data_IF_506767992318
#
_entry.id   IF_506767992318
#
_cell.length_a   1.000
_cell.length_b   1.000
_cell.length_c   1.000
_cell.angle_alpha   90.00
_cell.angle_beta   90.00
_cell.angle_gamma   90.00
#
_symmetry.space_group_name_H-M   'P 1'
#
loop_
_entity.id
_entity.type
_entity.pdbx_description
1 polymer ?
#
# COMPACT_ATOMS: atom_id res chain seq x y z
N UNK A 1 -2.41 -35.91 46.48
CA UNK A 1 -1.55 -35.84 45.41
C UNK A 1 -2.01 -35.28 44.23
N UNK A 2 -3.19 -35.77 44.21
CA UNK A 2 -4.25 -35.05 42.83
C UNK A 2 -4.70 -33.91 42.63
N UNK A 3 -4.41 -32.46 43.88
CA UNK A 3 -4.46 -31.70 43.73
C UNK A 3 -3.35 -31.01 43.10
N UNK A 4 -2.17 -31.21 43.52
CA UNK A 4 -0.80 -30.52 42.89
C UNK A 4 -0.67 -30.93 41.19
N UNK A 5 -1.09 -31.62 40.84
CA UNK A 5 -0.99 -32.14 39.39
C UNK A 5 -1.43 -30.95 38.55
N UNK A 6 -3.07 -30.81 38.76
CA UNK A 6 -3.98 -29.48 38.25
C UNK A 6 -3.40 -28.45 38.49
N UNK A 7 -2.32 -27.99 39.54
CA UNK A 7 -1.78 -26.50 38.98
C UNK A 7 -0.73 -26.20 37.99
N UNK A 8 0.00 -27.72 38.01
CA UNK A 8 1.37 -27.75 37.18
C UNK A 8 0.70 -27.46 35.67
N UNK A 9 -0.62 -28.26 35.64
CA UNK A 9 -1.08 -28.10 33.92
C UNK A 9 -1.36 -26.70 33.90
N UNK A 10 -2.55 -26.25 34.35
CA UNK A 10 -2.84 -24.72 34.29
C UNK A 10 -1.84 -23.88 34.12
N UNK A 11 -0.55 -23.57 34.81
CA UNK A 11 0.24 -22.53 35.12
C UNK A 11 1.12 -22.38 33.58
N UNK A 12 1.48 -24.12 33.19
CA UNK A 12 1.60 -24.51 31.80
C UNK A 12 1.10 -23.51 30.37
N UNK A 13 -0.32 -23.67 30.78
CA UNK A 13 -1.37 -22.96 29.70
C UNK A 13 -1.27 -21.30 29.62
N UNK A 14 -1.35 -20.78 31.27
CA UNK A 14 -1.13 -19.31 31.16
C UNK A 14 0.50 -19.12 31.03
N UNK A 15 1.14 -19.52 30.92
CA UNK A 15 2.49 -19.17 30.32
C UNK A 15 2.91 -19.06 28.86
N UNK A 16 1.94 -20.36 28.54
CA UNK A 16 2.10 -20.54 27.24
C UNK A 16 0.66 -19.47 26.23
N UNK A 17 0.04 -18.91 26.75
CA UNK A 17 -1.08 -18.02 26.31
C UNK A 17 -0.22 -16.47 26.69
N UNK A 18 0.41 -15.97 27.75
CA UNK A 18 1.50 -14.92 27.89
C UNK A 18 2.07 -15.05 26.85
N UNK A 19 2.86 -15.91 26.48
CA UNK A 19 4.44 -16.11 25.78
C UNK A 19 4.22 -16.08 23.66
N UNK A 20 2.33 -16.47 23.68
CA UNK A 20 1.98 -15.88 22.59
C UNK A 20 1.58 -14.36 21.66
N UNK A 21 0.94 -13.76 23.31
CA UNK A 21 0.45 -12.18 23.82
C UNK A 21 1.84 -11.32 22.96
N UNK A 22 2.53 -11.73 23.87
CA UNK A 22 4.09 -11.02 23.60
C UNK A 22 5.04 -11.23 22.48
N UNK A 23 4.32 -12.06 21.63
CA UNK A 23 5.37 -12.63 20.25
C UNK A 23 5.30 -11.53 19.39
N UNK A 24 6.00 -10.53 18.74
CA UNK A 24 6.23 -10.03 17.96
C UNK A 24 5.05 -10.28 16.76
N UNK A 25 3.94 -9.63 16.61
CA UNK A 25 3.00 -10.02 15.63
C UNK A 25 3.28 -9.58 14.32
N UNK A 26 3.56 -10.41 13.28
CA UNK A 26 4.31 -9.86 12.12
C UNK A 26 3.06 -9.77 11.08
N UNK A 27 2.21 -8.40 10.56
CA UNK A 27 1.78 -7.63 9.68
C UNK A 27 2.42 -8.28 8.52
N UNK A 28 1.34 -9.06 8.09
CA UNK A 28 1.22 -9.88 6.88
C UNK A 28 1.82 -8.46 5.63
N UNK A 29 2.31 -8.06 4.82
CA UNK A 29 2.14 -7.31 3.68
C UNK A 29 1.33 -6.82 2.86
N UNK A 30 0.70 -6.52 2.55
CA UNK A 30 -0.42 -6.30 1.89
C UNK A 30 -0.52 -5.43 0.34
N UNK A 31 -0.82 -5.65 -0.33
CA UNK A 31 -0.88 -4.84 -2.04
C UNK A 31 -1.95 -4.07 -2.33
N UNK A 32 -2.28 -2.66 -2.65
CA UNK A 32 -2.89 -2.14 -2.81
C UNK A 32 -3.83 -2.20 -3.77
N UNK A 33 -3.42 -2.16 -5.61
CA UNK A 33 -4.11 -3.40 -6.55
C UNK A 33 -3.59 -4.42 -6.71
N UNK A 34 -4.95 -5.15 -6.46
CA UNK A 34 -4.25 -7.29 -6.74
C UNK A 34 -4.76 -7.39 -8.02
N UNK A 35 -5.40 -6.34 -9.19
CA UNK A 35 -5.66 -6.68 -10.31
C UNK A 35 -6.30 -5.94 -11.26
N UNK A 36 -5.92 -5.83 -12.35
CA UNK A 36 -6.39 -4.84 -13.39
C UNK A 36 -7.05 -5.61 -14.57
N UNK A 37 -8.06 -5.21 -15.08
CA UNK A 37 -8.65 -5.50 -16.35
C UNK A 37 -7.89 -5.41 -17.51
N UNK A 38 -8.12 -5.78 -18.61
CA UNK A 38 -7.69 -4.95 -20.02
C UNK A 38 -7.83 -3.54 -20.06
N UNK A 39 -6.96 -2.75 -20.52
CA UNK A 39 -7.10 -1.79 -20.83
C UNK A 39 -5.86 -1.24 -22.22
N UNK A 40 -5.61 -0.03 -22.20
CA UNK A 40 -4.88 0.72 -23.03
C UNK A 40 -3.75 1.04 -22.62
N UNK A 41 -2.32 1.25 -22.95
CA UNK A 41 -1.64 2.10 -22.62
C UNK A 41 -0.97 3.22 -23.57
N UNK A 42 -1.45 4.26 -23.91
CA UNK A 42 -1.27 5.38 -23.94
C UNK A 42 0.74 5.98 -23.86
N UNK A 43 0.72 6.46 -25.18
CA UNK A 43 1.69 7.28 -25.24
C UNK A 43 1.41 9.00 -24.59
N UNK A 44 2.22 9.02 -23.80
CA UNK A 44 1.90 10.84 -22.95
C UNK A 44 3.04 11.78 -23.85
N UNK A 45 2.79 12.73 -24.48
CA UNK A 45 3.49 13.70 -25.38
C UNK A 45 4.13 14.45 -24.80
N UNK A 46 3.80 14.59 -23.00
CA UNK A 46 4.96 15.13 -22.29
C UNK A 46 4.99 14.49 -20.77
N UNK A 47 5.81 15.25 -20.20
CA UNK A 47 6.11 14.22 -18.49
C UNK A 47 5.18 14.56 -17.60
N UNK A 48 4.65 13.65 -16.55
CA UNK A 48 3.39 13.73 -16.25
C UNK A 48 3.78 12.80 -14.78
N UNK A 49 2.76 13.61 -13.70
CA UNK A 49 2.71 12.53 -12.65
C UNK A 49 1.48 12.40 -12.68
N UNK A 50 1.38 10.78 -13.23
CA UNK A 50 -0.07 10.01 -13.04
C UNK A 50 -0.24 8.88 -11.70
N UNK A 51 -1.51 8.85 -11.38
CA UNK A 51 -1.93 7.85 -10.43
C UNK A 51 -3.21 8.07 -10.04
N UNK A 52 -3.72 7.61 -8.91
CA UNK A 52 -5.01 7.67 -8.27
C UNK A 52 -5.49 7.77 -7.02
N UNK A 53 -6.29 8.19 -6.87
CA UNK A 53 -6.71 8.26 -5.05
C UNK A 53 -7.83 7.07 -4.34
N UNK A 54 -7.35 7.16 -3.67
CA UNK A 54 -8.29 5.87 -2.37
C UNK A 54 -8.78 6.55 -1.52
N UNK A 55 -9.59 5.68 -0.62
CA UNK A 55 -10.00 5.98 0.83
C UNK A 55 -9.49 4.60 1.45
N UNK A 56 -8.77 4.69 2.40
CA UNK A 56 -8.54 3.79 3.59
C UNK A 56 -9.22 3.47 4.62
N UNK A 57 -9.65 2.15 3.95
CA UNK A 57 -10.90 2.06 5.39
C UNK A 57 -10.15 1.27 7.16
N UNK A 58 -8.92 1.13 7.22
CA UNK A 58 -8.58 0.85 8.31
C UNK A 58 -7.02 1.77 8.09
N UNK A 59 -6.59 2.01 9.72
CA UNK A 59 -4.58 2.24 9.69
C UNK A 59 -4.23 1.40 8.92
N UNK A 60 -2.89 2.32 8.11
CA UNK A 60 -2.86 1.23 7.32
C UNK A 60 -0.73 2.07 7.64
N UNK A 61 0.38 1.20 7.87
CA UNK A 61 1.51 1.49 7.20
C UNK A 61 1.89 1.08 6.13
N UNK A 62 2.30 1.98 4.95
CA UNK A 62 2.82 1.75 3.44
C UNK A 62 4.15 1.47 3.84
N UNK A 63 4.48 0.45 3.16
CA UNK A 63 6.03 0.21 3.30
C UNK A 63 6.93 0.40 2.17
N UNK A 64 5.97 0.13 0.94
CA UNK A 64 6.65 0.00 0.08
C UNK A 64 6.55 0.96 -1.08
N UNK A 65 6.73 1.69 -2.31
CA UNK A 65 6.20 2.08 -3.42
C UNK A 65 6.55 1.60 -4.54
N UNK A 66 6.05 1.71 -6.09
CA UNK A 66 6.28 0.34 -6.78
C UNK A 66 5.53 1.02 -8.14
N UNK A 67 6.15 0.31 -9.24
CA UNK A 67 5.33 0.81 -10.71
C UNK A 67 5.44 -0.03 -11.49
N UNK A 68 4.30 -0.20 -12.34
CA UNK A 68 3.93 -1.26 -13.05
C UNK A 68 5.11 -1.68 -14.11
N UNK A 69 5.50 -2.66 -14.09
CA UNK A 69 6.19 -3.24 -15.01
C UNK A 69 6.02 -4.50 -16.13
N UNK A 70 5.19 -3.57 -17.24
CA UNK A 70 4.40 -4.15 -18.31
C UNK A 70 5.20 -5.34 -19.24
N UNK A 71 4.80 -6.47 -18.61
CA UNK A 71 5.65 -7.64 -19.46
C UNK A 71 6.92 -8.30 -18.50
N UNK A 72 7.31 -7.69 -17.05
CA UNK A 72 7.88 -8.35 -16.06
C UNK A 72 9.34 -7.92 -16.60
N UNK A 73 9.78 -7.24 -17.73
CA UNK A 73 11.35 -7.13 -18.12
C UNK A 73 12.15 -5.89 -17.67
N UNK A 74 11.31 -4.99 -16.70
CA UNK A 74 12.28 -4.03 -16.14
C UNK A 74 11.29 -2.94 -16.64
N UNK A 75 11.80 -1.58 -15.84
CA UNK A 75 11.37 -0.43 -15.92
C UNK A 75 12.86 0.11 -17.14
N UNK A 76 12.43 0.55 -17.86
CA UNK A 76 12.87 1.54 -18.97
C UNK A 76 13.35 2.53 -18.46
N UNK A 77 12.74 3.80 -17.47
CA UNK A 77 13.13 4.38 -16.45
C UNK A 77 13.29 4.11 -14.76
N UNK A 78 14.07 5.10 -14.41
CA UNK A 78 13.47 5.36 -12.69
C UNK A 78 12.23 6.24 -12.66
N UNK A 79 11.43 5.98 -11.41
CA UNK A 79 10.21 6.47 -11.32
C UNK A 79 10.40 7.23 -9.57
N UNK A 80 10.06 8.49 -9.60
CA UNK A 80 9.77 8.87 -8.22
C UNK A 80 8.55 8.89 -8.06
N UNK A 81 8.02 8.29 -7.34
CA UNK A 81 6.75 8.11 -6.25
C UNK A 81 6.08 8.43 -4.85
N UNK A 82 5.49 9.18 -5.32
CA UNK A 82 4.77 9.85 -3.98
C UNK A 82 3.86 9.46 -3.42
N UNK A 83 3.56 9.39 -1.98
CA UNK A 83 2.06 9.57 -1.34
C UNK A 83 1.57 11.02 -0.99
N UNK A 84 0.42 11.08 -0.92
CA UNK A 84 -0.21 12.77 -0.30
C UNK A 84 -1.04 12.72 0.27
N UNK A 85 -1.79 13.56 1.11
CA UNK A 85 -3.20 13.60 1.39
C UNK A 85 -3.91 14.04 0.28
N UNK A 86 -5.53 14.00 0.42
CA UNK A 86 -6.05 14.68 -0.85
C UNK A 86 -6.01 16.04 -0.92
N UNK A 87 -5.60 16.58 -0.10
CA UNK A 87 -5.15 18.11 0.01
C UNK A 87 -3.46 18.51 -0.62
N UNK A 88 -3.16 17.10 -0.99
CA UNK A 88 -1.72 17.59 -1.64
C UNK A 88 -0.52 17.99 -0.83
N UNK A 89 -0.67 17.88 0.49
CA UNK A 89 0.45 16.98 1.36
C UNK A 89 1.30 16.19 1.20
N UNK A 90 2.47 16.26 0.52
CA UNK A 90 3.24 15.02 0.77
C UNK A 90 3.82 14.23 2.03
N UNK A 91 3.33 12.98 1.85
CA UNK A 91 3.71 12.36 2.99
C UNK A 91 5.12 11.61 3.05
N UNK A 92 5.44 11.24 1.99
CA UNK A 92 6.92 10.66 1.50
C UNK A 92 6.39 10.20 0.00
N UNK A 93 8.11 10.00 -0.24
CA UNK A 93 8.07 9.64 -1.41
C UNK A 93 9.39 8.69 -1.70
N UNK A 94 9.58 7.93 -2.88
CA UNK A 94 10.55 7.63 -3.08
C UNK A 94 11.07 7.07 -4.22
N UNK A 95 12.14 7.16 -4.70
CA UNK A 95 13.03 6.86 -6.42
C UNK A 95 12.73 5.14 -6.64
N UNK A 96 11.66 4.68 -7.63
CA UNK A 96 12.13 3.18 -8.12
C UNK A 96 12.69 3.14 -9.25
N UNK A 97 14.06 2.24 -9.37
CA UNK A 97 15.02 2.55 -10.08
C UNK A 97 14.88 1.65 -11.57
N UNK A 98 15.33 1.98 -12.59
CA UNK A 98 14.85 1.30 -13.82
C UNK A 98 15.45 0.47 -13.76
N UNK A 99 15.17 -0.89 -14.58
CA UNK A 99 15.52 -2.23 -14.48
C UNK A 99 14.97 -2.94 -13.66
N UNK A 100 15.54 -4.73 -13.31
CA UNK A 100 14.99 -5.67 -12.94
C UNK A 100 15.37 -5.48 -10.94
N UNK A 101 16.47 -4.23 -10.90
CA UNK A 101 16.71 -4.75 -9.46
C UNK A 101 15.80 -4.21 -8.66
N UNK A 102 14.34 -3.97 -8.50
CA UNK A 102 13.47 -4.10 -7.91
C UNK A 102 13.02 -5.18 -7.59
N UNK A 103 12.47 -5.31 -6.36
CA UNK A 103 11.62 -6.92 -6.46
C UNK A 103 10.12 -6.75 -7.32
N UNK A 104 10.24 -7.73 -8.15
CA UNK A 104 8.59 -7.82 -8.41
C UNK A 104 7.62 -8.51 -8.24
N UNK A 105 6.60 -7.72 -7.49
CA UNK A 105 5.56 -8.79 -6.98
C UNK A 105 4.17 -8.00 -7.68
N UNK A 106 3.50 -9.34 -8.26
CA UNK A 106 2.31 -9.09 -9.13
C UNK A 106 2.04 -7.89 -9.98
N UNK A 107 3.16 -8.02 -10.95
CA UNK A 107 3.17 -7.71 -12.13
C UNK A 107 3.91 -5.68 -11.69
N UNK A 108 4.39 -5.44 -10.58
CA UNK A 108 4.96 -4.41 -9.66
C UNK A 108 6.32 -3.92 -9.46
N UNK A 109 6.97 -3.46 -9.64
CA UNK A 109 8.16 -3.33 -9.35
C UNK A 109 8.21 -2.45 -7.97
N UNK A 110 8.79 -3.08 -6.54
CA UNK A 110 8.35 -2.13 -5.66
C UNK A 110 10.08 -2.15 -5.03
N UNK A 111 10.31 -0.42 -3.95
CA UNK A 111 11.07 0.05 -3.33
C UNK A 111 10.88 -0.30 -1.91
N UNK A 112 11.61 -0.63 -1.18
CA UNK A 112 11.03 -0.17 0.37
C UNK A 112 11.31 1.06 0.97
N UNK A 113 9.94 1.81 1.44
CA UNK A 113 10.57 3.11 2.18
C UNK A 113 11.43 3.39 3.56
N UNK A 114 12.28 4.16 3.46
CA UNK A 114 13.75 3.77 4.99
C UNK A 114 12.55 4.53 5.91
N UNK A 115 11.13 4.98 6.03
CA UNK A 115 9.85 5.18 7.53
C UNK A 115 8.74 4.50 6.68
N UNK A 116 7.91 4.09 7.13
CA UNK A 116 6.55 3.60 6.95
C UNK A 116 5.67 5.00 6.74
N UNK A 117 5.05 4.94 6.02
CA UNK A 117 3.91 6.04 6.11
C UNK A 117 2.37 5.75 7.06
N UNK A 118 2.36 5.93 7.74
CA UNK A 118 1.02 6.21 8.31
C UNK A 118 -0.32 6.41 7.64
N UNK A 119 -1.25 5.84 7.16
CA UNK A 119 -2.53 6.35 6.71
C UNK A 119 -3.73 6.15 7.53
N UNK A 120 -4.47 6.70 8.02
CA UNK A 120 -6.00 6.95 8.82
C UNK A 120 -6.41 6.32 8.25
N UNK A 121 -7.62 5.43 8.79
CA UNK A 121 -9.01 5.09 8.52
C UNK A 121 -10.12 6.06 8.45
N UNK A 122 -10.58 5.90 7.03
CA UNK A 122 -11.85 7.15 6.95
C UNK A 122 -11.26 7.69 5.73
N UNK A 123 -9.67 8.01 5.86
CA UNK A 123 -9.33 9.62 5.09
C UNK A 123 -8.89 8.77 3.75
N UNK A 124 -9.30 10.02 2.87
CA UNK A 124 -8.70 10.08 1.26
C UNK A 124 -7.19 10.33 0.86
N UNK A 125 -6.28 9.62 0.17
CA UNK A 125 -5.37 9.78 -0.37
C UNK A 125 -5.36 10.06 -1.77
N UNK A 126 -3.58 9.66 -2.27
CA UNK A 126 -3.67 10.25 -3.49
C UNK A 126 -1.96 9.37 -3.70
N UNK A 127 -2.13 8.42 -4.34
CA UNK A 127 -0.56 8.08 -5.21
C UNK A 127 -0.38 8.34 -5.93
N UNK A 128 0.60 8.40 -6.32
CA UNK A 128 1.48 9.60 -8.37
C UNK A 128 2.55 8.91 -8.31
N UNK A 129 2.93 8.44 -9.63
CA UNK A 129 4.49 8.58 -10.01
C UNK A 129 4.51 9.76 -11.25
N UNK A 130 6.17 9.48 -11.48
CA UNK A 130 6.33 10.48 -12.59
C UNK A 130 6.69 9.71 -13.27
N UNK A 131 6.22 9.84 -14.93
CA UNK A 131 6.75 9.86 -16.24
C UNK A 131 7.19 10.44 -17.02
N UNK A 132 8.04 10.07 -18.14
CA UNK A 132 8.43 10.73 -18.80
C UNK A 132 7.89 10.69 -20.36
N UNK A 133 8.10 11.85 -21.07
CA UNK A 133 7.17 12.08 -22.42
C UNK A 133 7.93 10.75 -23.28
N UNK A 134 6.86 10.21 -24.45
CA UNK A 134 6.98 9.52 -25.41
C UNK A 134 8.50 9.53 -26.50
N UNK A 135 8.95 10.62 -26.48
CA UNK A 135 10.44 10.78 -27.34
C UNK A 135 11.30 10.37 -26.66
N UNK A 136 10.92 9.92 -25.30
CA UNK A 136 12.46 9.26 -24.36
C UNK A 136 12.31 7.72 -23.98
N UNK A 137 10.99 7.06 -24.74
CA UNK A 137 10.96 5.62 -24.36
C UNK A 137 10.23 5.31 -23.13
N UNK A 138 9.27 5.75 -22.84
CA UNK A 138 8.30 5.89 -21.07
C UNK A 138 8.07 4.84 -20.93
N UNK A 139 8.32 4.23 -19.47
CA UNK A 139 7.55 3.27 -19.42
C UNK A 139 6.00 3.31 -19.23
N UNK A 140 5.30 2.47 -19.84
CA UNK A 140 3.82 2.10 -20.03
C UNK A 140 2.92 2.38 -18.95
N UNK A 141 1.75 2.98 -18.98
CA UNK A 141 0.50 3.29 -18.07
C UNK A 141 -0.84 2.60 -18.20
N UNK A 142 -1.63 1.74 -17.54
CA UNK A 142 -2.67 1.40 -18.01
C UNK A 142 -3.60 2.48 -17.77
N UNK A 143 -4.70 2.88 -18.91
CA UNK A 143 -5.79 3.59 -18.34
C UNK A 143 -7.09 2.78 -19.03
N UNK A 144 -8.24 3.23 -18.66
CA UNK A 144 -9.49 2.29 -19.02
C UNK A 144 -9.63 1.27 -18.78
N UNK A 145 -9.18 0.44 -18.03
CA UNK A 145 -9.26 -0.45 -17.43
C UNK A 145 -10.41 -1.10 -16.94
N UNK A 146 -11.07 -2.69 -17.61
CA UNK A 146 -12.12 -2.69 -17.73
C UNK A 146 -12.36 -3.22 -15.94
N UNK A 147 -11.99 -3.38 -15.35
CA UNK A 147 -11.99 -3.34 -13.69
C UNK A 147 -10.80 -3.20 -12.69
N UNK A 148 -11.05 -2.78 -11.55
CA UNK A 148 -10.08 -2.58 -10.49
C UNK A 148 -9.97 -3.42 -9.26
N UNK A 149 -9.64 -4.19 -8.58
CA UNK A 149 -9.64 -5.21 -7.50
C UNK A 149 -8.52 -4.28 -6.70
N UNK A 150 -8.80 -3.93 -5.34
CA UNK A 150 -7.91 -3.63 -4.23
C UNK A 150 -7.88 -4.28 -3.25
N UNK A 151 -7.26 -4.49 -2.46
CA UNK A 151 -7.44 -5.30 -0.94
C UNK A 151 -8.23 -4.25 -0.50
N UNK A 152 -9.42 -5.03 -0.05
CA UNK A 152 -10.35 -5.06 1.22
C UNK A 152 -10.03 -3.41 1.84
N UNK A 153 -8.59 -3.27 2.26
CA UNK A 153 -8.63 -2.13 3.32
C UNK A 153 -8.51 -0.90 3.00
N UNK A 154 -8.69 -0.67 0.93
CA UNK A 154 -8.92 0.52 0.75
C UNK A 154 -9.72 0.53 -0.26
N UNK A 155 -10.39 1.48 -1.00
CA UNK A 155 -11.15 1.53 -2.06
C UNK A 155 -10.38 2.42 -3.08
N UNK A 156 -10.54 2.04 -4.48
CA UNK A 156 -10.20 2.73 -5.37
C UNK A 156 -11.24 4.07 -5.86
N UNK A 157 -11.18 5.84 -5.53
CA UNK A 157 -12.30 6.55 -6.05
C UNK A 157 -11.99 6.97 -7.54
N UNK A 158 -10.72 7.53 -7.56
CA UNK A 158 -10.41 8.28 -9.05
C UNK A 158 -9.24 8.43 -9.63
N UNK A 159 -8.92 8.75 -10.95
CA UNK A 159 -7.91 8.80 -11.51
C UNK A 159 -7.03 10.46 -11.72
N UNK A 160 -5.97 10.60 -11.35
CA UNK A 160 -5.47 11.56 -10.92
C UNK A 160 -4.18 11.89 -11.96
N UNK A 161 -4.33 12.81 -12.48
CA UNK A 161 -2.37 13.34 -13.30
C UNK A 161 -2.16 14.88 -12.84
N UNK A 162 -0.99 14.91 -13.09
CA UNK A 162 -0.07 16.41 -13.31
C UNK A 162 0.39 16.29 -14.87
N UNK A 163 0.07 17.52 -15.74
CA UNK A 163 0.66 17.07 -17.02
C UNK A 163 1.68 18.92 -17.01
N UNK A 164 2.65 19.19 -17.27
CA UNK A 164 3.77 20.21 -17.44
C UNK A 164 3.07 20.42 -18.84
N UNK A 165 2.42 21.40 -19.25
CA UNK A 165 2.25 22.35 -20.53
C UNK A 165 3.55 23.02 -20.80
N UNK A 166 4.38 23.26 -20.23
CA UNK A 166 5.20 24.18 -20.24
C UNK A 166 6.69 23.42 -20.87
N UNK A 167 6.73 22.18 -20.51
CA UNK A 167 7.87 21.17 -21.22
C UNK A 167 9.24 21.31 -19.99
N UNK A 168 8.89 22.22 -18.90
CA UNK A 168 9.60 22.24 -17.70
C UNK A 168 9.25 21.14 -16.92
N UNK A 169 10.71 20.07 -16.59
CA UNK A 169 10.21 18.91 -15.77
C UNK A 169 10.44 19.18 -14.41
N UNK A 170 9.31 19.49 -13.60
CA UNK A 170 9.61 20.23 -11.93
C UNK A 170 9.79 18.29 -10.95
N UNK A 171 9.82 17.60 -11.73
CA UNK A 171 9.83 15.92 -11.01
C UNK A 171 8.64 15.85 -10.67
N UNK A 172 8.64 15.31 -9.68
CA UNK A 172 7.35 14.75 -8.51
C UNK A 172 6.75 15.82 -8.36
N UNK A 173 5.02 15.87 -8.86
CA UNK A 173 4.18 16.62 -8.37
C UNK A 173 3.17 16.09 -8.27
N UNK A 174 2.14 16.80 -7.56
CA UNK A 174 0.88 16.98 -6.81
C UNK A 174 0.13 16.63 -8.56
N UNK A 175 -0.63 15.14 -8.40
CA UNK A 175 -1.62 15.10 -9.47
C UNK A 175 -3.21 15.66 -9.42
N UNK A 176 -2.99 16.98 -9.44
CA UNK A 176 -3.64 17.96 -9.43
C UNK A 176 -5.35 17.59 -10.18
N UNK A 177 -4.93 17.27 -11.30
CA UNK A 177 -6.39 16.94 -12.24
C UNK A 177 -6.78 15.70 -12.30
N UNK A 178 -7.84 16.10 -12.35
CA UNK A 178 -8.70 14.39 -12.52
C UNK A 178 -8.68 14.22 -13.92
N UNK A 179 -8.52 12.59 -13.97
CA UNK A 179 -8.35 11.61 -15.56
C UNK A 179 -9.51 12.10 -16.01
N UNK A 180 -9.49 11.90 -17.39
CA UNK A 180 -10.90 11.98 -18.56
C UNK A 180 -11.45 10.49 -18.26
N UNK A 181 -10.68 9.66 -18.16
CA UNK A 181 -11.18 8.39 -18.59
C UNK A 181 -11.48 7.38 -16.84
N UNK A 182 -12.81 7.11 -17.06
CA UNK A 182 -12.40 6.15 -15.36
C UNK A 182 -11.84 5.36 -15.52
N UNK A 183 -11.47 4.55 -14.31
CA UNK A 183 -9.99 3.72 -13.54
C UNK A 183 -8.92 4.22 -14.71
N UNK A 184 -8.01 4.74 -14.57
CA UNK A 184 -7.05 5.24 -15.52
C UNK A 184 -5.55 5.47 -14.55
N UNK A 185 -4.80 5.28 -15.40
CA UNK A 185 -3.66 5.91 -14.47
C UNK A 185 -2.69 5.03 -13.51
N UNK A 186 -2.65 3.99 -13.85
CA UNK A 186 -2.19 2.45 -13.31
C UNK A 186 -1.13 2.49 -13.24
N UNK A 187 -0.14 3.22 -12.94
CA UNK A 187 1.20 2.82 -12.89
C UNK A 187 1.62 2.81 -11.71
N UNK A 188 1.51 3.74 -10.86
CA UNK A 188 2.00 3.79 -9.06
C UNK A 188 0.94 2.73 -8.68
N UNK A 189 2.03 1.97 -7.67
CA UNK A 189 1.39 0.91 -6.73
C UNK A 189 1.73 0.88 -5.35
N UNK A 190 1.27 0.59 -4.13
CA UNK A 190 2.01 0.08 -2.89
C UNK A 190 1.70 -0.59 -2.29
N UNK A 191 2.60 -1.17 -1.06
CA UNK A 191 2.46 -2.60 -0.21
C UNK A 191 2.19 -1.54 0.90
N UNK A 192 1.53 -2.12 1.67
CA UNK A 192 1.17 -1.58 3.29
C UNK A 192 0.85 -2.91 4.17
N UNK A 193 1.22 -2.68 5.59
CA UNK A 193 0.42 -3.57 6.94
C UNK A 193 -0.67 -2.68 7.25
N UNK A 194 -1.41 -3.47 7.97
CA UNK A 194 -2.77 -3.29 8.75
C UNK A 194 -2.31 -3.69 9.89
N UNK A 195 -1.66 -2.67 11.20
CA UNK A 195 -1.56 -2.79 12.59
C UNK A 195 -2.60 -3.97 13.07
N UNK A 196 -1.98 -5.20 13.98
CA UNK A 196 -3.35 -5.31 14.53
C UNK A 196 -3.75 -4.88 15.25
N UNK A 197 -5.52 -4.70 15.85
CA UNK A 197 -6.14 -4.32 16.32
C UNK A 197 -6.31 -5.30 17.74
N UNK A 198 -5.07 -4.67 18.59
CA UNK A 198 -4.91 -5.32 20.08
C UNK A 198 -5.41 -6.27 20.53
N UNK A 199 -4.87 -7.70 19.75
CA UNK A 199 -5.37 -8.90 20.64
C UNK A 199 -4.55 -9.35 21.84
N UNK A 200 -4.04 -8.03 22.05
CA UNK A 200 -3.49 -8.08 23.35
C UNK A 200 -4.67 -7.67 24.20
N UNK A 201 -5.35 -6.76 24.12
CA UNK A 201 -6.87 -6.24 24.99
C UNK A 201 -8.07 -7.32 24.89
N UNK A 202 -7.77 -8.24 23.94
CA UNK A 202 -8.88 -9.61 24.16
C UNK A 202 -8.57 -10.80 24.56
N UNK A 203 -7.48 -10.93 24.71
CA UNK A 203 -6.53 -12.23 25.39
C UNK A 203 -6.64 -11.27 26.91
N UNK A 204 -5.99 -10.10 27.25
CA UNK A 204 -6.56 -9.92 28.92
C UNK A 204 -8.22 -9.66 29.19
N UNK A 205 -8.81 -9.48 28.18
CA UNK A 205 -10.14 -9.23 28.64
C UNK A 205 -11.03 -11.20 28.95
N UNK A 206 -10.00 -11.81 27.88
CA UNK A 206 -10.37 -13.36 27.72
C UNK A 206 -9.50 -14.08 29.28
N UNK A 207 -8.67 -13.39 29.85
CA UNK A 207 -8.13 -14.32 31.07
C UNK A 207 -8.81 -13.40 32.11
N UNK A 208 -9.35 -11.85 32.30
CA UNK A 208 -10.19 -11.60 33.05
C UNK A 208 -11.01 -12.54 33.20
N UNK A 209 -11.70 -12.85 32.31
CA UNK A 209 -13.07 -13.82 32.35
C UNK A 209 -13.01 -14.84 33.06
N UNK A 210 -12.32 -15.46 32.43
CA UNK A 210 -11.52 -17.04 32.97
C UNK A 210 -11.25 -16.47 34.79
N UNK A 211 -10.88 -15.59 35.28
CA UNK A 211 -10.34 -15.26 36.51
C UNK A 211 -11.73 -14.79 37.29
N UNK A 212 -12.88 -14.20 36.73
CA UNK A 212 -14.03 -13.73 37.30
C UNK A 212 -15.12 -15.14 37.72
N UNK A 213 -14.81 -16.26 36.53
CA UNK A 213 -16.01 -17.13 36.94
C UNK A 213 -15.32 -18.23 37.38
N UNK A 214 -13.70 -17.93 38.18
CA UNK A 214 -13.54 -19.03 39.72
C UNK A 214 -13.69 -18.33 40.77
N UNK A 215 -14.24 -17.02 41.20
CA UNK A 215 -14.81 -16.69 42.15
C UNK A 215 -16.33 -17.26 42.46
N UNK A 216 -16.94 -17.84 41.39
CA UNK A 216 -18.26 -18.11 41.61
C UNK A 216 -18.11 -19.53 42.30
#
# INVERSE_FOLDING_TARGET
>A
MLRRLRVAWLLSSALAVLSLALAPQADASQIAITGLGSGYTPAFSVDSTSGWSFTAHSNLLVTELGVWDQGSNGLNHDHDVGLWTAGGVLLGSLNVAAGTTAPLVSGFRYQTLSSAIALSAGAQYVIGASYLDVTQGPDPILQAASFVNTDPAITWVEAHRFQDLGNLHPGLQFPTALGNDEKSFFGPNFRFTVPEPTVAALVAVGLLGIGLRRRR
#
